data_IF_312943367922
#
_entry.id   IF_312943367922
#
_cell.length_a   1.000
_cell.length_b   1.000
_cell.length_c   1.000
_cell.angle_alpha   90.00
_cell.angle_beta   90.00
_cell.angle_gamma   90.00
#
_symmetry.space_group_name_H-M   'P 1'
#
loop_
_entity.id
_entity.type
_entity.pdbx_description
1 polymer ?
#
# COMPACT_ATOMS: atom_id res chain seq x y z
N UNK A 1 -17.09 11.60 -20.83
CA UNK A 1 -16.49 10.05 -20.02
C UNK A 1 -16.64 9.74 -21.98
N UNK A 2 -15.01 9.49 -22.76
CA UNK A 2 -15.23 8.82 -23.66
C UNK A 2 -15.75 6.91 -23.63
N UNK A 3 -16.50 6.87 -24.34
CA UNK A 3 -17.23 5.56 -24.62
C UNK A 3 -15.95 4.50 -25.98
N UNK A 4 -15.50 3.70 -25.82
CA UNK A 4 -14.95 3.06 -26.66
C UNK A 4 -15.81 2.50 -26.83
N UNK A 5 -16.43 2.05 -28.54
CA UNK A 5 -16.96 1.40 -28.93
C UNK A 5 -17.50 -0.23 -28.84
N UNK A 6 -18.45 0.01 -28.25
CA UNK A 6 -18.62 -2.28 -27.73
C UNK A 6 -17.67 -2.55 -26.07
N UNK A 7 -16.90 -1.63 -25.59
CA UNK A 7 -16.07 -1.81 -24.59
C UNK A 7 -17.28 -1.20 -23.41
N UNK A 8 -16.97 -1.48 -22.30
CA UNK A 8 -17.65 -1.61 -21.16
C UNK A 8 -17.05 0.04 -20.19
N UNK A 9 -18.01 1.10 -19.80
CA UNK A 9 -17.51 1.95 -19.20
C UNK A 9 -16.47 2.21 -18.48
N UNK A 10 -14.99 2.66 -18.68
CA UNK A 10 -14.26 2.69 -17.80
C UNK A 10 -14.72 3.38 -16.30
N UNK A 11 -14.58 2.50 -14.95
CA UNK A 11 -14.97 3.01 -13.53
C UNK A 11 -14.57 3.95 -13.31
N UNK A 12 -14.67 5.09 -12.23
CA UNK A 12 -13.46 6.06 -11.79
C UNK A 12 -12.55 5.31 -11.29
N UNK A 13 -11.33 5.64 -11.17
CA UNK A 13 -9.84 5.07 -11.25
C UNK A 13 -9.48 4.06 -11.29
N UNK A 14 -10.39 3.12 -12.53
CA UNK A 14 -10.15 1.83 -12.75
C UNK A 14 -8.93 1.29 -12.88
N UNK A 15 -7.91 0.28 -12.93
CA UNK A 15 -7.01 -0.19 -13.36
C UNK A 15 -7.51 -1.13 -14.74
N UNK A 16 -6.59 -0.98 -15.60
CA UNK A 16 -6.37 -1.29 -16.88
C UNK A 16 -6.41 -2.75 -17.25
N UNK A 17 -5.75 -3.63 -16.11
CA UNK A 17 -6.06 -4.69 -16.14
C UNK A 17 -7.33 -5.55 -16.01
N UNK A 18 -8.14 -4.57 -15.13
CA UNK A 18 -9.77 -5.19 -14.57
C UNK A 18 -10.81 -4.19 -15.83
N UNK A 19 -10.28 -3.04 -15.91
CA UNK A 19 -10.97 -2.75 -17.35
C UNK A 19 -11.01 -4.04 -18.55
N UNK A 20 -9.45 -4.28 -18.78
CA UNK A 20 -9.73 -5.40 -19.64
C UNK A 20 -10.16 -6.56 -19.97
N UNK A 21 -10.43 -6.93 -18.08
CA UNK A 21 -10.77 -8.57 -17.73
C UNK A 21 -12.72 -7.74 -17.88
N UNK A 22 -13.12 -7.00 -17.60
CA UNK A 22 -14.28 -6.47 -17.71
C UNK A 22 -15.29 -6.59 -18.74
N UNK A 23 -14.41 -6.08 -19.94
CA UNK A 23 -14.40 -6.21 -21.30
C UNK A 23 -14.61 -7.87 -22.24
N UNK A 24 -14.03 -8.45 -21.47
CA UNK A 24 -14.34 -9.97 -21.96
C UNK A 24 -15.47 -10.47 -21.43
N UNK A 25 -15.91 -10.24 -20.40
CA UNK A 25 -17.03 -10.75 -20.03
C UNK A 25 -18.14 -10.01 -21.05
N UNK A 26 -18.38 -8.85 -21.28
CA UNK A 26 -19.61 -8.37 -21.89
C UNK A 26 -19.54 -8.55 -23.78
N UNK A 27 -18.45 -8.39 -24.10
CA UNK A 27 -17.57 -8.92 -25.43
C UNK A 27 -17.87 -10.31 -26.02
N UNK A 28 -18.89 -10.17 -27.12
CA UNK A 28 -18.45 -11.31 -27.92
C UNK A 28 -17.48 -11.83 -28.57
N UNK A 29 -16.32 -10.79 -28.10
CA UNK A 29 -15.06 -10.83 -28.44
C UNK A 29 -14.61 -12.24 -27.57
N UNK A 30 -14.21 -13.16 -28.58
CA UNK A 30 -13.85 -14.55 -27.87
C UNK A 30 -12.87 -14.25 -27.26
N UNK A 31 -13.04 -15.43 -25.83
CA UNK A 31 -12.39 -15.46 -24.84
C UNK A 31 -11.21 -16.08 -25.12
N UNK A 32 -10.86 -16.31 -26.51
CA UNK A 32 -9.23 -17.28 -26.64
C UNK A 32 -8.12 -15.94 -26.67
N UNK A 33 -8.70 -14.47 -26.73
CA UNK A 33 -7.56 -13.59 -26.65
C UNK A 33 -6.99 -13.18 -25.03
N UNK A 34 -7.58 -13.33 -23.79
CA UNK A 34 -7.06 -13.45 -22.62
C UNK A 34 -6.92 -14.62 -21.90
N UNK A 35 -7.44 -15.71 -22.81
CA UNK A 35 -7.06 -17.22 -22.51
C UNK A 35 -6.11 -17.64 -22.88
N UNK A 36 -5.16 -17.23 -24.07
CA UNK A 36 -4.46 -17.10 -24.45
C UNK A 36 -2.74 -16.42 -23.77
N UNK A 37 -3.36 -15.45 -22.99
CA UNK A 37 -2.34 -14.20 -22.06
C UNK A 37 -2.38 -14.76 -20.95
N UNK A 38 -3.43 -15.75 -20.30
CA UNK A 38 -3.19 -16.21 -19.12
C UNK A 38 -1.76 -17.32 -18.92
N UNK A 39 -0.99 -17.22 -19.64
CA UNK A 39 0.23 -17.53 -19.33
C UNK A 39 1.44 -16.38 -19.04
N UNK A 40 0.04 -15.08 -19.40
CA UNK A 40 1.29 -14.16 -19.55
C UNK A 40 1.09 -12.98 -17.75
N UNK A 41 0.34 -13.98 -17.22
CA UNK A 41 0.81 -13.40 -15.40
C UNK A 41 1.80 -13.16 -14.99
N UNK A 42 2.67 -12.57 -14.67
CA UNK A 42 3.59 -12.93 -14.17
C UNK A 42 3.61 -14.16 -13.23
N UNK A 43 4.33 -14.54 -13.21
CA UNK A 43 4.02 -16.19 -12.18
C UNK A 43 4.44 -15.50 -11.01
N UNK A 44 3.99 -16.18 -10.12
CA UNK A 44 3.84 -15.42 -8.42
C UNK A 44 5.53 -15.94 -8.19
N UNK A 45 5.75 -14.76 -7.82
CA UNK A 45 7.50 -14.43 -7.66
C UNK A 45 7.70 -15.56 -6.70
N UNK A 46 8.54 -16.46 -7.33
CA UNK A 46 8.90 -17.83 -6.16
C UNK A 46 9.80 -17.52 -5.63
N UNK A 47 9.84 -17.78 -4.18
CA UNK A 47 10.21 -17.20 -3.00
C UNK A 47 11.88 -17.85 -3.30
N UNK A 48 12.79 -16.90 -3.38
CA UNK A 48 14.32 -16.73 -3.33
C UNK A 48 14.66 -16.85 -4.75
N UNK A 49 14.06 -16.57 -5.79
CA UNK A 49 14.53 -16.57 -7.46
C UNK A 49 15.12 -14.49 -7.35
N UNK A 50 15.87 -14.36 -8.01
CA UNK A 50 16.43 -13.27 -8.19
C UNK A 50 14.50 -12.59 -9.02
N UNK A 51 14.46 -11.21 -8.38
CA UNK A 51 13.78 -10.47 -8.32
C UNK A 51 13.66 -9.89 -9.85
N UNK A 52 13.44 -10.67 -10.57
CA UNK A 52 13.09 -9.99 -12.40
C UNK A 52 11.84 -9.02 -11.79
N UNK A 53 12.43 -7.42 -12.28
CA UNK A 53 11.62 -6.75 -12.22
C UNK A 53 9.93 -6.97 -13.17
N UNK A 54 9.39 -7.39 -12.60
CA UNK A 54 8.26 -7.62 -13.35
C UNK A 54 7.63 -6.27 -13.89
N UNK A 55 6.84 -5.99 -15.38
CA UNK A 55 6.81 -5.08 -15.79
C UNK A 55 5.04 -4.90 -15.31
N UNK A 56 4.50 -4.18 -14.68
CA UNK A 56 3.33 -4.12 -13.91
C UNK A 56 2.35 -3.27 -15.04
N UNK A 57 1.29 -4.05 -15.31
CA UNK A 57 0.54 -4.17 -16.66
C UNK A 57 -0.11 -2.70 -15.62
N UNK A 58 -0.71 -2.41 -14.55
CA UNK A 58 -1.77 -1.48 -14.22
C UNK A 58 -0.86 0.08 -14.00
N UNK A 59 0.56 0.05 -14.31
CA UNK A 59 0.96 1.44 -13.80
C UNK A 59 2.31 1.59 -14.49
N UNK A 60 2.77 0.53 -15.55
CA UNK A 60 4.02 0.46 -16.63
C UNK A 60 2.82 0.42 -17.97
N UNK A 61 3.44 1.74 -18.56
CA UNK A 61 2.26 1.90 -19.98
C UNK A 61 3.24 1.16 -21.14
N UNK A 62 4.61 0.73 -20.94
CA UNK A 62 5.61 0.50 -21.41
C UNK A 62 5.68 -1.18 -21.89
N UNK A 63 4.77 -2.02 -21.44
CA UNK A 63 4.52 -3.39 -20.92
C UNK A 63 4.23 -3.87 -22.68
N UNK A 64 5.17 -4.79 -22.32
CA UNK A 64 4.33 -5.61 -24.31
C UNK A 64 2.89 -6.04 -23.91
N UNK A 65 2.67 -6.68 -22.76
CA UNK A 65 0.94 -6.95 -22.53
C UNK A 65 0.28 -5.71 -22.90
N UNK A 66 0.58 -4.38 -22.51
CA UNK A 66 -0.53 -3.09 -22.50
C UNK A 66 -0.34 -3.01 -24.00
N UNK A 67 0.97 -2.85 -25.30
CA UNK A 67 0.75 -2.78 -26.33
C UNK A 67 0.35 -3.59 -27.50
N UNK A 68 0.16 -4.89 -26.83
CA UNK A 68 -0.19 -5.95 -27.81
C UNK A 68 -1.81 -6.28 -27.37
N UNK A 69 -2.48 -5.56 -26.02
CA UNK A 69 -3.69 -5.30 -25.88
C UNK A 69 -4.42 -4.53 -26.38
N UNK A 70 -3.68 -3.56 -26.70
CA UNK A 70 -4.03 -2.19 -27.19
C UNK A 70 -4.33 -2.37 -28.95
N UNK A 71 -2.95 -2.63 -29.25
CA UNK A 71 -3.06 -2.87 -31.01
C UNK A 71 -4.19 -4.20 -31.69
N UNK A 72 -4.90 -5.25 -30.73
CA UNK A 72 -5.40 -5.49 -30.78
C UNK A 72 -7.16 -5.13 -30.49
N UNK A 73 -7.23 -4.44 -29.76
CA UNK A 73 -8.62 -3.57 -29.55
C UNK A 73 -8.73 -2.02 -30.92
N UNK A 74 -7.73 -2.58 -31.36
CA UNK A 74 -7.85 -1.09 -32.26
C UNK A 74 -7.79 0.25 -31.58
N UNK A 75 -7.06 0.32 -30.18
CA UNK A 75 -6.95 1.00 -29.38
C UNK A 75 -5.28 2.34 -29.01
N UNK A 76 -5.41 3.24 -29.43
CA UNK A 76 -3.80 4.37 -29.67
C UNK A 76 -3.53 3.93 -27.96
N UNK A 77 -2.10 3.48 -27.95
CA UNK A 77 -1.40 3.18 -26.64
C UNK A 77 -1.47 4.50 -25.99
N UNK A 78 -0.96 5.59 -26.51
CA UNK A 78 -0.97 6.50 -26.01
C UNK A 78 -2.15 7.43 -25.32
N UNK A 79 -3.65 7.06 -25.64
CA UNK A 79 -4.80 7.48 -25.24
C UNK A 79 -4.90 6.58 -24.27
N UNK A 80 -4.73 5.34 -24.15
CA UNK A 80 -4.76 4.31 -23.13
C UNK A 80 -4.11 5.10 -21.63
N UNK A 81 -2.77 5.22 -21.87
CA UNK A 81 -1.72 6.12 -21.42
C UNK A 81 -1.85 6.98 -20.52
N UNK A 82 -2.77 7.91 -21.57
CA UNK A 82 -3.55 9.43 -20.55
C UNK A 82 -4.50 8.40 -19.99
N UNK A 83 -5.76 8.07 -20.44
CA UNK A 83 -6.61 7.24 -18.94
C UNK A 83 -6.28 6.46 -17.60
N UNK A 84 -5.39 5.51 -17.90
CA UNK A 84 -5.28 4.72 -17.05
C UNK A 84 -3.46 4.94 -16.08
N UNK A 85 -2.97 5.53 -16.84
CA UNK A 85 -1.42 5.48 -15.80
C UNK A 85 -1.20 6.74 -14.96
N UNK A 86 -2.41 7.58 -14.86
CA UNK A 86 -2.05 8.68 -13.66
C UNK A 86 -1.46 7.93 -12.38
N UNK A 87 -0.51 8.17 -11.89
CA UNK A 87 0.13 7.57 -10.77
C UNK A 87 0.80 8.18 -9.87
N UNK A 88 0.56 8.64 -8.65
CA UNK A 88 0.50 9.63 -8.06
C UNK A 88 1.14 8.75 -6.24
N UNK A 89 2.55 7.48 -6.92
CA UNK A 89 2.85 6.91 -5.49
C UNK A 89 3.35 5.56 -6.03
N UNK A 90 3.95 5.00 -4.15
CA UNK A 90 4.37 3.81 -4.93
C UNK A 90 3.34 2.56 -4.32
N UNK A 91 3.22 1.31 -5.83
CA UNK A 91 1.93 0.68 -5.84
C UNK A 91 3.10 -0.85 -5.26
N UNK A 92 1.77 -1.48 -4.74
CA UNK A 92 2.16 -2.67 -4.59
C UNK A 92 2.24 -3.92 -5.53
N UNK A 93 3.40 -4.73 -5.31
CA UNK A 93 3.39 -5.71 -6.53
C UNK A 93 2.23 -6.14 -6.41
N UNK A 94 2.05 -6.29 -7.67
CA UNK A 94 0.76 -7.30 -8.69
C UNK A 94 0.11 -8.57 -7.87
N UNK A 95 0.73 -8.98 -8.01
CA UNK A 95 0.63 -10.42 -6.92
C UNK A 95 0.17 -10.51 -5.50
N UNK A 96 0.23 -9.13 -4.83
CA UNK A 96 0.20 -8.66 -4.06
C UNK A 96 -1.13 -7.86 -3.44
N UNK A 97 -1.93 -7.38 -4.89
CA UNK A 97 -3.00 -6.45 -4.71
C UNK A 97 -4.05 -6.48 -4.08
N UNK A 98 -4.42 -7.41 -2.77
CA UNK A 98 -4.91 -7.85 -2.08
C UNK A 98 -6.25 -7.00 -1.60
N UNK A 99 -5.98 -5.71 -1.35
CA UNK A 99 -7.00 -4.77 -0.73
C UNK A 99 -7.74 -4.44 -1.83
N UNK A 100 -9.06 -4.02 -1.17
CA UNK A 100 -10.27 -4.06 -1.89
C UNK A 100 -11.48 -2.74 -0.96
N UNK A 101 -12.33 -2.27 -1.42
CA UNK A 101 -13.34 -1.41 -1.04
C UNK A 101 -14.52 -2.17 -1.37
N UNK A 102 -15.44 -2.61 -0.66
CA UNK A 102 -16.80 -3.45 -0.52
C UNK A 102 -17.95 -2.61 -1.28
N UNK A 103 -17.86 -1.32 -0.82
CA UNK A 103 -18.72 -0.85 -0.55
C UNK A 103 -18.92 -0.03 -2.35
N UNK A 104 -17.25 -0.33 -3.24
CA UNK A 104 -17.10 0.06 -4.78
C UNK A 104 -17.64 -0.58 -5.15
N UNK A 105 -17.31 -2.16 -5.39
CA UNK A 105 -18.21 -3.19 -5.49
C UNK A 105 -19.16 -3.48 -5.73
N UNK A 106 -20.16 -3.47 -4.56
CA UNK A 106 -21.33 -3.23 -4.64
C UNK A 106 -21.95 -2.09 -5.61
N UNK A 107 -21.48 -0.93 -5.19
CA UNK A 107 -22.30 0.74 -5.88
C UNK A 107 -21.99 0.44 -7.49
N UNK A 108 -20.57 -1.03 -7.94
CA UNK A 108 -20.64 -0.99 -9.96
C UNK A 108 -21.90 -2.45 -10.34
N UNK A 109 -22.06 -2.77 -9.05
CA UNK A 109 -22.94 -4.18 -9.40
C UNK A 109 -24.61 -3.13 -9.57
N UNK A 110 -24.72 -2.47 -8.11
CA UNK A 110 -25.76 -1.85 -8.62
C UNK A 110 -26.41 -1.09 -9.71
N UNK A 111 -24.94 0.01 -10.13
CA UNK A 111 -25.15 0.29 -11.26
C UNK A 111 -25.19 -0.73 -13.18
N UNK A 112 -25.24 -1.70 -12.62
CA UNK A 112 -25.69 -2.82 -13.75
C UNK A 112 -23.95 -2.84 -14.47
N UNK A 113 -22.91 -2.79 -13.91
CA UNK A 113 -21.48 -3.08 -14.03
C UNK A 113 -21.12 -4.09 -13.58
N UNK A 114 -19.98 -4.66 -13.86
CA UNK A 114 -19.16 -5.78 -13.02
C UNK A 114 -18.29 -4.82 -12.33
N UNK A 115 -17.73 -6.01 -11.22
CA UNK A 115 -17.12 -4.96 -10.34
C UNK A 115 -15.64 -4.96 -11.19
N UNK A 116 -15.27 -3.54 -10.46
CA UNK A 116 -13.64 -3.44 -11.04
C UNK A 116 -12.89 -3.29 -10.12
N UNK A 117 -11.54 -3.44 -10.31
CA UNK A 117 -10.65 -3.12 -9.39
C UNK A 117 -10.16 -1.39 -9.27
N UNK A 118 -9.56 -0.96 -7.97
CA UNK A 118 -9.88 0.52 -8.37
C UNK A 118 -7.66 0.68 -8.33
N UNK A 119 -7.11 1.66 -8.67
CA UNK A 119 -6.22 1.94 -9.10
C UNK A 119 -5.25 2.44 -6.85
N UNK A 120 -6.13 3.55 -6.70
CA UNK A 120 -5.66 3.86 -4.95
C UNK A 120 -5.67 2.67 -4.06
N UNK A 121 -6.41 1.17 -4.29
CA UNK A 121 -6.38 0.29 -3.82
C UNK A 121 -4.86 -0.50 -3.86
N UNK A 122 -4.02 -0.10 -4.81
CA UNK A 122 -2.90 -0.49 -5.13
C UNK A 122 -1.48 -0.09 -4.42
N UNK A 123 -1.38 1.02 -4.37
CA UNK A 123 -0.89 1.95 -3.28
C UNK A 123 -0.60 1.54 -2.15
N UNK A 124 0.85 1.45 -1.91
CA UNK A 124 1.14 0.97 -0.34
C UNK A 124 0.85 1.35 0.83
N UNK A 125 0.34 3.00 0.56
CA UNK A 125 -0.24 3.68 2.15
C UNK A 125 -1.52 4.01 2.15
N UNK A 126 -1.86 3.12 0.94
CA UNK A 126 -4.03 3.20 1.04
C UNK A 126 -4.11 2.04 2.13
N UNK A 127 -4.97 2.86 2.27
CA UNK A 127 -5.57 2.19 3.96
C UNK A 127 -7.38 2.58 3.71
N UNK A 128 -7.86 3.53 3.47
CA UNK A 128 -9.25 3.56 3.35
C UNK A 128 -9.27 3.85 1.74
N UNK A 129 -10.62 3.59 1.36
CA UNK A 129 -11.64 3.93 0.46
C UNK A 129 -11.31 5.20 0.19
N UNK A 130 -10.76 5.59 -0.85
CA UNK A 130 -11.26 7.35 -1.15
C UNK A 130 -12.45 7.78 -1.67
N UNK A 131 -13.09 7.51 -2.27
CA UNK A 131 -14.86 7.62 -2.70
C UNK A 131 -15.49 7.37 -1.33
N UNK A 132 -15.53 6.26 -0.51
CA UNK A 132 -15.99 6.05 0.61
C UNK A 132 -15.41 6.21 1.94
N UNK A 133 -14.25 6.52 1.84
CA UNK A 133 -13.80 6.64 3.58
C UNK A 133 -13.91 5.20 4.32
N UNK A 134 -14.37 3.93 3.57
CA UNK A 134 -14.09 3.12 4.58
C UNK A 134 -12.92 2.13 4.31
N UNK A 135 -12.86 1.04 5.32
CA UNK A 135 -11.64 0.37 5.64
C UNK A 135 -11.20 -0.33 4.24
N UNK A 136 -10.48 -0.54 4.08
CA UNK A 136 -10.04 -1.74 2.61
C UNK A 136 -9.95 -2.97 3.11
N UNK A 137 -10.49 -4.00 2.61
CA UNK A 137 -10.68 -5.34 2.94
C UNK A 137 -9.88 -6.25 2.72
N UNK A 138 -9.30 -7.70 3.09
CA UNK A 138 -8.26 -8.08 2.21
C UNK A 138 -9.18 -9.53 1.59
N UNK A 139 -8.29 -9.39 0.34
CA UNK A 139 -8.56 -10.87 -0.58
C UNK A 139 -8.38 -11.76 0.17
N UNK A 140 -8.88 -12.96 0.12
CA UNK A 140 -9.29 -14.20 0.71
C UNK A 140 -8.46 -15.27 -0.15
N UNK A 141 -8.33 -14.86 -1.69
CA UNK A 141 -7.68 -16.13 -2.63
C UNK A 141 -6.66 -15.07 -3.47
N UNK A 142 -5.79 -15.64 -4.12
CA UNK A 142 -4.61 -15.23 -4.90
C UNK A 142 -5.00 -14.04 -5.79
N UNK A 143 -4.68 -13.01 -5.87
CA UNK A 143 -5.20 -11.97 -6.77
C UNK A 143 -4.91 -12.90 -8.54
N UNK A 144 -6.02 -12.70 -9.35
CA UNK A 144 -6.36 -12.83 -10.63
C UNK A 144 -6.75 -11.56 -11.35
N UNK A 145 -7.09 -11.89 -12.57
CA UNK A 145 -7.59 -10.98 -13.34
C UNK A 145 -9.06 -10.56 -12.97
N UNK A 146 -9.55 -11.77 -12.27
CA UNK A 146 -11.40 -11.95 -12.18
C UNK A 146 -11.22 -11.18 -10.48
N UNK A 147 -10.10 -10.85 -9.78
CA UNK A 147 -9.75 -10.16 -8.61
C UNK A 147 -11.21 -9.10 -8.24
N UNK A 148 -11.90 -8.85 -8.78
CA UNK A 148 -13.44 -7.66 -9.00
C UNK A 148 -14.24 -8.69 -8.20
N UNK A 149 -14.45 -9.83 -9.06
CA UNK A 149 -15.38 -10.53 -8.96
C UNK A 149 -15.33 -11.47 -8.02
N UNK A 150 -14.10 -12.34 -7.51
CA UNK A 150 -13.60 -12.95 -6.45
C UNK A 150 -13.70 -12.10 -5.17
N UNK A 151 -13.69 -11.13 -5.31
CA UNK A 151 -13.70 -9.49 -4.02
C UNK A 151 -15.49 -9.35 -4.00
N UNK A 152 -15.83 -9.45 -4.79
CA UNK A 152 -17.72 -9.06 -4.26
C UNK A 152 -18.26 -10.37 -3.96
N UNK A 153 -18.08 -11.69 -4.40
CA UNK A 153 -18.37 -13.10 -3.95
C UNK A 153 -17.82 -13.23 -2.37
N UNK A 154 -17.05 -12.48 -2.50
CA UNK A 154 -16.26 -12.53 -0.72
C UNK A 154 -17.33 -11.49 0.15
N UNK A 155 -17.35 -10.48 -0.57
CA UNK A 155 -18.51 -9.87 0.01
C UNK A 155 -19.95 -10.23 0.09
N UNK A 156 -20.43 -10.94 -0.44
CA UNK A 156 -21.90 -11.67 -0.23
C UNK A 156 -21.73 -12.84 0.71
N UNK A 157 -20.48 -13.36 1.01
CA UNK A 157 -20.55 -14.27 2.05
C UNK A 157 -20.37 -13.91 3.29
N UNK A 158 -20.25 -12.64 3.54
CA UNK A 158 -19.81 -12.17 4.86
C UNK A 158 -18.77 -12.74 5.53
N UNK A 159 -17.44 -13.19 4.59
CA UNK A 159 -16.23 -12.95 5.02
C UNK A 159 -15.87 -11.82 5.05
N UNK A 160 -15.98 -10.56 5.22
CA UNK A 160 -15.40 -9.00 5.27
C UNK A 160 -15.57 -9.27 7.03
N UNK A 161 -14.03 -9.50 7.20
CA UNK A 161 -13.79 -9.38 8.67
C UNK A 161 -12.16 -8.56 8.93
N UNK A 162 -12.82 -7.54 9.75
CA UNK A 162 -11.81 -7.05 10.86
C UNK A 162 -13.29 -6.22 12.09
N UNK A 163 -14.21 -6.66 12.73
CA UNK A 163 -14.51 -6.30 14.04
C UNK A 163 -14.10 -5.19 14.89
N UNK A 164 -12.69 -5.32 15.38
CA UNK A 164 -12.27 -4.78 16.08
C UNK A 164 -11.42 -3.13 15.80
N UNK A 165 -11.48 -2.89 14.46
CA UNK A 165 -11.42 -1.82 13.64
C UNK A 165 -12.98 -0.98 13.74
N UNK A 166 -13.89 -1.24 14.19
CA UNK A 166 -15.42 -1.07 13.50
C UNK A 166 -16.12 0.49 14.68
N UNK A 167 -15.78 0.59 15.63
CA UNK A 167 -15.83 1.79 16.07
C UNK A 167 -15.64 3.17 15.34
N UNK A 168 -16.86 3.54 14.66
CA UNK A 168 -17.33 4.44 13.84
C UNK A 168 -16.48 6.22 14.22
N UNK A 169 -15.98 6.32 15.54
CA UNK A 169 -14.90 7.34 15.63
C UNK A 169 -13.80 7.07 15.27
N UNK A 170 -13.33 6.01 15.53
CA UNK A 170 -11.94 5.85 15.24
C UNK A 170 -12.10 5.71 13.51
N UNK A 171 -12.63 4.91 12.72
CA UNK A 171 -13.13 5.38 11.17
C UNK A 171 -12.77 6.78 10.89
N UNK A 172 -13.67 7.89 11.05
CA UNK A 172 -13.54 9.08 11.49
C UNK A 172 -12.02 9.43 11.30
N UNK A 173 -11.98 9.33 12.61
CA UNK A 173 -10.15 9.42 12.80
C UNK A 173 -8.85 9.12 11.70
N UNK A 174 -9.32 7.69 11.45
CA UNK A 174 -8.37 7.68 10.28
C UNK A 174 -8.60 7.98 8.88
N UNK A 175 -9.87 8.28 8.61
CA UNK A 175 -10.26 9.19 7.14
C UNK A 175 -9.47 10.53 7.75
N UNK A 176 -9.33 10.94 8.27
CA UNK A 176 -9.00 12.66 8.88
C UNK A 176 -7.49 12.83 8.84
N UNK A 177 -6.52 11.71 9.15
CA UNK A 177 -5.23 10.86 9.63
C UNK A 177 -5.04 10.64 8.01
N UNK A 178 -5.37 10.09 7.19
CA UNK A 178 -5.66 9.95 5.55
C UNK A 178 -5.49 10.99 4.87
N UNK A 179 -6.68 11.40 4.96
CA UNK A 179 -6.61 12.99 4.30
C UNK A 179 -5.43 14.24 4.10
N UNK A 180 -5.37 13.95 5.50
CA UNK A 180 -4.04 15.29 5.96
C UNK A 180 -2.88 15.13 4.91
N UNK A 181 -2.28 13.71 5.43
CA UNK A 181 -1.28 13.05 5.09
C UNK A 181 -1.32 13.18 3.08
N UNK A 182 -2.29 12.81 2.98
CA UNK A 182 -2.87 12.80 1.12
C UNK A 182 -2.52 14.76 0.45
N UNK A 183 -3.12 15.09 1.41
CA UNK A 183 -3.24 17.12 1.34
C UNK A 183 -1.91 17.37 1.34
N UNK A 184 -1.34 16.75 2.49
CA UNK A 184 0.37 17.60 2.32
C UNK A 184 1.02 16.74 1.35
N UNK A 185 1.26 15.42 0.87
CA UNK A 185 1.43 14.84 -0.21
C UNK A 185 1.87 15.76 -1.52
N UNK A 186 0.50 16.67 -1.94
CA UNK A 186 0.00 16.62 -2.86
C UNK A 186 1.03 18.08 -3.03
N UNK A 187 1.05 18.51 -1.89
CA UNK A 187 2.40 19.67 -2.01
C UNK A 187 3.78 19.37 -1.89
N UNK A 188 4.23 18.64 -1.86
CA UNK A 188 5.39 18.16 -1.76
C UNK A 188 6.03 18.12 -2.60
N UNK A 189 7.13 18.35 -2.90
CA UNK A 189 8.49 17.65 -4.14
C UNK A 189 9.03 16.42 -4.22
N UNK A 190 9.65 16.01 -4.81
CA UNK A 190 9.76 14.42 -5.09
C UNK A 190 10.80 13.76 -3.84
N UNK A 191 11.55 14.71 -3.67
CA UNK A 191 12.76 14.59 -2.52
C UNK A 191 12.03 13.91 -1.42
N UNK A 192 11.21 15.21 -0.87
CA UNK A 192 10.37 15.14 0.41
C UNK A 192 9.10 13.85 0.29
N UNK A 193 8.63 13.68 -0.80
CA UNK A 193 7.80 12.48 -1.11
C UNK A 193 8.73 10.84 -0.86
N UNK A 194 9.68 10.96 -1.17
CA UNK A 194 10.40 9.86 -1.09
C UNK A 194 10.89 10.04 0.54
N UNK A 195 11.23 10.64 0.98
CA UNK A 195 11.37 10.45 2.61
C UNK A 195 10.46 9.92 3.22
N UNK A 196 9.67 10.39 2.69
CA UNK A 196 8.34 9.89 3.69
C UNK A 196 7.92 8.81 3.29
N UNK A 197 8.13 8.18 1.96
CA UNK A 197 7.87 6.58 1.73
C UNK A 197 8.78 5.58 2.08
N UNK A 198 10.20 6.13 2.54
CA UNK A 198 11.04 5.34 3.50
C UNK A 198 10.83 5.42 4.71
N UNK A 199 10.09 6.76 5.35
CA UNK A 199 10.06 6.29 6.82
C UNK A 199 8.46 5.29 6.96
N UNK A 200 7.73 5.17 5.87
CA UNK A 200 6.56 4.82 6.11
C UNK A 200 7.00 3.20 6.28
N UNK A 201 7.92 3.25 4.85
CA UNK A 201 8.34 1.49 4.30
C UNK A 201 9.34 0.93 5.83
N UNK A 202 9.86 1.64 6.89
CA UNK A 202 11.01 1.28 8.00
C UNK A 202 10.08 1.13 8.89
N UNK A 203 8.92 1.73 8.81
CA UNK A 203 8.02 1.55 10.17
C UNK A 203 7.22 0.38 9.83
N UNK A 204 7.08 0.15 8.35
CA UNK A 204 6.40 -1.36 7.95
C UNK A 204 7.68 -2.60 8.08
N UNK A 205 8.61 -2.62 8.42
CA UNK A 205 9.99 -3.29 8.21
C UNK A 205 9.69 -4.66 8.31
N UNK A 206 9.13 -5.77 7.22
CA UNK A 206 8.96 -6.85 7.64
C UNK A 206 10.02 -7.71 8.35
N UNK A 207 10.04 -8.29 9.64
CA UNK A 207 11.05 -9.28 10.52
C UNK A 207 12.03 -9.58 9.33
N UNK A 208 13.29 -9.59 9.66
CA UNK A 208 14.38 -10.14 8.96
C UNK A 208 14.72 -11.29 9.70
N UNK A 209 15.90 -12.24 9.09
CA UNK A 209 16.19 -13.47 10.22
C UNK A 209 16.67 -12.76 11.68
N UNK A 210 16.24 -13.10 12.95
CA UNK A 210 16.60 -12.42 13.98
C UNK A 210 16.24 -10.94 14.10
N UNK A 211 15.71 -10.48 13.36
CA UNK A 211 15.78 -8.76 13.61
C UNK A 211 14.31 -8.36 13.89
N UNK A 212 14.58 -7.34 14.65
CA UNK A 212 13.37 -6.62 15.30
C UNK A 212 12.39 -6.03 13.90
N UNK A 213 11.13 -6.37 14.29
CA UNK A 213 10.34 -5.17 13.40
C UNK A 213 9.83 -4.38 13.20
N UNK A 214 9.25 -3.74 12.32
CA UNK A 214 8.99 -2.21 12.28
C UNK A 214 8.18 -1.63 13.05
N UNK A 215 8.38 -0.72 13.40
CA UNK A 215 7.49 -0.11 14.87
C UNK A 215 6.17 -0.17 14.77
N UNK A 216 5.72 0.12 13.52
CA UNK A 216 4.07 -0.27 13.66
C UNK A 216 3.47 -1.29 14.18
N UNK A 217 4.03 -2.43 13.93
CA UNK A 217 3.80 -3.79 14.08
C UNK A 217 3.94 -3.69 16.09
N UNK A 218 5.15 -3.50 16.60
CA UNK A 218 5.13 -3.06 18.35
C UNK A 218 4.00 -2.56 18.48
N UNK A 219 3.78 -1.12 17.84
CA UNK A 219 2.69 -0.41 18.70
C UNK A 219 1.15 -0.91 18.62
N UNK A 220 0.61 -1.53 17.48
CA UNK A 220 -0.61 -2.34 17.41
C UNK A 220 -0.89 -3.63 17.93
N UNK A 221 0.37 -3.93 18.18
CA UNK A 221 0.25 -5.97 18.69
C UNK A 221 -0.20 -6.48 17.61
N UNK A 222 0.14 -6.25 16.22
CA UNK A 222 -0.14 -7.49 15.55
C UNK A 222 1.25 -8.21 15.54
N UNK A 223 1.11 -9.68 15.37
CA UNK A 223 2.46 -10.46 14.59
C UNK A 223 2.94 -9.53 13.60
N UNK A 224 3.95 -10.01 13.29
CA UNK A 224 4.71 -9.10 12.07
C UNK A 224 3.69 -10.38 11.39
N UNK A 225 4.13 -9.62 9.71
CA UNK A 225 3.86 -11.36 9.28
C UNK A 225 4.38 -12.33 9.32
N UNK A 226 4.01 -13.72 9.48
CA UNK A 226 4.75 -15.50 9.84
C UNK A 226 5.55 -15.49 8.61
N UNK A 227 5.67 -14.81 7.68
CA UNK A 227 6.57 -14.88 6.73
C UNK A 227 7.93 -14.96 7.45
N UNK A 228 8.18 -16.26 7.18
CA UNK A 228 9.53 -17.08 7.23
C UNK A 228 10.39 -16.45 6.49
N UNK A 229 10.39 -15.61 5.62
CA UNK A 229 11.24 -15.02 4.39
C UNK A 229 12.42 -15.19 4.65
N UNK A 230 13.52 -16.18 4.04
CA UNK A 230 14.61 -15.77 4.25
C UNK A 230 14.95 -14.30 3.34
N UNK A 231 14.75 -13.06 4.18
CA UNK A 231 15.52 -11.87 3.91
C UNK A 231 16.58 -12.06 4.32
N UNK A 232 17.52 -11.58 3.14
CA UNK A 232 18.97 -11.44 3.24
C UNK A 232 19.56 -10.44 3.46
N UNK A 233 18.21 -9.29 3.63
CA UNK A 233 19.07 -8.57 4.14
C UNK A 233 17.92 -7.19 4.69
N UNK A 234 18.20 -6.08 5.46
CA UNK A 234 17.19 -5.10 5.83
C UNK A 234 16.64 -4.10 4.66
N UNK A 235 17.02 -3.89 3.69
CA UNK A 235 16.04 -3.23 2.39
C UNK A 235 14.92 -4.41 1.87
N UNK A 236 15.43 -5.88 1.78
CA UNK A 236 14.37 -6.76 1.71
C UNK A 236 13.29 -6.76 2.31
N UNK A 237 13.60 -6.04 3.84
CA UNK A 237 12.79 -6.29 5.05
C UNK A 237 11.75 -5.44 4.77
N UNK A 238 12.36 -3.60 4.23
CA UNK A 238 11.28 -2.59 3.79
C UNK A 238 10.93 -2.80 2.71
N UNK A 239 11.42 -3.51 1.64
CA UNK A 239 11.05 -3.56 0.46
C UNK A 239 8.84 -4.17 0.73
N UNK A 240 9.59 -5.44 1.25
CA UNK A 240 8.21 -6.41 1.44
C UNK A 240 7.39 -6.13 2.71
N UNK A 241 7.75 -5.14 3.97
CA UNK A 241 7.12 -4.63 4.68
C UNK A 241 5.55 -4.42 4.17
N UNK A 242 5.71 -3.49 2.99
CA UNK A 242 4.69 -2.48 2.75
C UNK A 242 3.47 -4.18 2.47
N UNK A 243 3.35 -4.92 1.55
CA UNK A 243 3.32 -5.75 0.77
C UNK A 243 2.35 -6.51 1.71
N UNK A 244 2.53 -7.09 2.70
CA UNK A 244 2.55 -7.94 3.68
C UNK A 244 1.95 -7.46 4.40
N UNK A 245 1.64 -6.05 5.14
CA UNK A 245 1.13 -5.61 6.17
C UNK A 245 0.00 -5.41 6.32
N UNK A 246 -1.02 -5.79 7.59
CA UNK A 246 -2.48 -5.26 7.81
C UNK A 246 -2.64 -3.85 7.76
N UNK A 247 -3.79 -3.48 7.20
CA UNK A 247 -4.36 -2.19 7.03
C UNK A 247 -4.25 -1.56 8.53
N UNK A 248 -3.87 -2.44 9.86
CA UNK A 248 -3.37 -1.25 11.26
C UNK A 248 -2.11 -1.14 11.21
N UNK A 249 -0.83 -2.03 10.79
CA UNK A 249 0.11 -2.01 10.72
C UNK A 249 0.32 -0.90 9.57
N UNK A 250 -0.35 -0.79 8.37
CA UNK A 250 -0.11 0.40 7.40
C UNK A 250 -0.87 1.67 7.64
N UNK A 251 -1.89 2.10 8.41
CA UNK A 251 -2.16 3.29 9.22
C UNK A 251 -1.35 3.41 10.56
N UNK A 252 -0.30 2.52 11.85
CA UNK A 252 0.03 2.55 12.00
C UNK A 252 1.28 3.63 11.72
N UNK A 253 2.15 3.08 10.79
CA UNK A 253 3.54 3.36 9.77
C UNK A 253 2.60 4.85 9.62
N UNK A 254 1.88 5.29 8.60
CA UNK A 254 1.54 6.07 8.48
C UNK A 254 1.37 7.56 9.53
N UNK A 255 0.37 6.78 10.26
CA UNK A 255 0.90 7.92 11.69
C UNK A 255 2.06 7.87 12.36
N UNK A 256 2.65 7.59 12.36
CA UNK A 256 4.44 7.53 13.19
C UNK A 256 5.25 8.54 12.01
N UNK A 257 4.86 7.94 10.70
CA UNK A 257 5.95 8.48 9.57
C UNK A 257 5.66 10.56 9.64
N UNK A 258 3.91 10.35 9.70
CA UNK A 258 3.14 11.63 9.84
C UNK A 258 3.51 12.17 11.12
N UNK A 259 3.46 11.66 11.94
CA UNK A 259 3.96 12.49 13.24
C UNK A 259 5.68 12.87 13.16
N UNK A 260 6.27 11.62 12.31
CA UNK A 260 8.20 12.57 12.50
C UNK A 260 8.20 13.57 11.54
N UNK A 261 7.40 13.99 10.51
CA UNK A 261 7.03 14.84 9.87
C UNK A 261 6.32 16.00 10.01
N UNK A 262 5.82 15.92 11.11
CA UNK A 262 5.02 17.15 11.68
C UNK A 262 3.28 16.91 11.16
N UNK A 263 3.11 16.14 10.18
CA UNK A 263 1.74 16.20 9.78
C UNK A 263 0.73 16.03 10.73
N UNK A 264 1.03 14.98 11.57
CA UNK A 264 0.29 14.56 12.66
C UNK A 264 0.87 14.85 14.17
N UNK A 265 0.07 15.57 14.69
CA UNK A 265 -0.03 16.04 16.29
C UNK A 265 -0.22 15.47 17.45
N UNK A 266 0.67 15.52 19.11
CA UNK A 266 -0.01 14.86 20.08
C UNK A 266 -1.08 14.50 20.35
N UNK A 267 -1.67 15.44 20.08
CA UNK A 267 -3.31 14.93 20.20
C UNK A 267 -3.84 13.98 19.28
N UNK A 268 -3.56 13.48 18.14
CA UNK A 268 -3.65 12.49 17.27
C UNK A 268 -3.26 11.03 18.15
N UNK A 269 -1.95 11.21 18.70
CA UNK A 269 -1.15 9.97 19.35
C UNK A 269 -1.83 9.77 20.41
N UNK A 270 -2.31 10.62 21.53
CA UNK A 270 -2.85 10.52 22.53
C UNK A 270 -4.32 9.77 22.24
N UNK A 271 -5.24 10.20 21.23
CA UNK A 271 -6.16 9.61 20.77
C UNK A 271 -6.26 8.20 20.28
N UNK A 272 -5.27 7.81 19.89
CA UNK A 272 -4.77 6.55 19.62
C UNK A 272 -4.58 5.85 20.58
N UNK A 273 -3.42 6.04 21.88
CA UNK A 273 -3.08 5.81 22.77
C UNK A 273 -4.68 5.29 23.78
N UNK A 274 -5.80 6.52 23.40
CA UNK A 274 -6.58 6.21 24.82
C UNK A 274 -7.88 4.96 24.04
N UNK A 275 -7.29 4.12 22.71
CA UNK A 275 -7.75 2.92 21.99
C UNK A 275 -7.28 1.86 21.73
N UNK A 276 -5.76 1.73 22.41
CA UNK A 276 -4.97 0.94 22.19
C UNK A 276 -4.20 0.84 23.32
N UNK A 277 -4.27 -0.03 23.99
CA UNK A 277 -3.56 -0.53 25.49
C UNK A 277 -2.20 -0.71 25.43
N UNK A 278 -1.54 -1.39 24.34
CA UNK A 278 -0.24 -1.36 24.14
C UNK A 278 0.46 -0.11 23.61
N UNK A 279 -0.03 0.73 22.99
CA UNK A 279 0.27 1.71 22.54
C UNK A 279 0.26 3.10 24.08
N UNK A 280 -0.99 3.14 24.56
CA UNK A 280 -0.90 3.41 25.88
C UNK A 280 0.64 3.08 26.48
N UNK A 281 0.53 1.62 26.58
CA UNK A 281 1.38 1.11 27.80
C UNK A 281 2.94 2.40 27.10
N UNK A 282 3.25 1.66 25.79
CA UNK A 282 4.49 2.29 25.11
C UNK A 282 4.57 3.99 25.73
N UNK A 283 3.47 4.60 25.49
CA UNK A 283 3.56 5.84 25.18
C UNK A 283 4.04 6.26 27.23
N UNK A 284 3.29 5.35 28.41
CA UNK A 284 3.66 5.84 29.20
C UNK A 284 4.61 5.85 29.85
N UNK A 285 5.28 4.79 29.65
CA UNK A 285 7.09 4.62 29.64
C UNK A 285 8.47 5.13 29.34
N UNK A 286 7.53 5.84 27.54
CA UNK A 286 8.39 6.90 27.33
C UNK A 286 8.08 8.40 27.32
N UNK A 287 8.17 9.06 28.31
CA UNK A 287 8.20 10.64 28.38
C UNK A 287 8.86 11.08 27.23
N UNK A 288 9.52 10.53 26.16
CA UNK A 288 10.23 11.16 25.37
C UNK A 288 9.81 10.17 24.27
N UNK A 289 8.24 10.79 23.11
CA UNK A 289 8.06 9.50 22.31
C UNK A 289 9.17 9.31 21.16
N UNK A 290 9.62 10.44 20.84
CA UNK A 290 10.88 10.56 19.71
C UNK A 290 11.69 9.86 19.77
N UNK A 291 12.46 10.26 21.19
CA UNK A 291 13.58 9.37 21.66
C UNK A 291 13.65 7.71 21.86
N UNK A 292 11.99 7.59 21.91
CA UNK A 292 11.66 5.92 22.24
C UNK A 292 11.56 5.10 20.96
N UNK A 293 11.27 6.12 19.99
CA UNK A 293 11.41 5.57 18.46
C UNK A 293 12.71 4.63 17.73
N UNK A 294 12.00 3.57 17.65
CA UNK A 294 13.04 2.84 16.85
C UNK A 294 12.60 2.46 15.56
N UNK A 295 14.01 2.32 14.30
CA UNK A 295 14.03 2.12 12.85
C UNK A 295 14.04 0.43 13.13
N UNK A 296 13.93 -0.50 13.55
CA UNK A 296 14.21 -2.17 13.09
C UNK A 296 15.82 -2.28 13.12
N UNK A 297 16.69 -1.38 13.07
CA UNK A 297 18.18 -1.30 12.69
C UNK A 297 18.65 -2.66 13.70
N UNK A 298 19.45 -3.54 13.53
CA UNK A 298 20.36 -4.41 14.75
C UNK A 298 21.59 -4.25 14.02
N UNK A 299 21.87 -3.67 12.91
CA UNK A 299 23.58 -3.94 12.99
C UNK A 299 24.37 -2.45 12.34
N UNK A 300 25.76 -1.95 12.36
CA UNK A 300 26.11 -1.07 11.94
C UNK A 300 26.00 -0.32 10.31
N UNK A 301 25.81 -2.11 9.84
CA UNK A 301 25.59 -2.30 8.06
C UNK A 301 24.04 -1.19 7.94
N UNK A 302 22.90 -2.07 8.74
CA UNK A 302 21.56 -1.66 8.48
C UNK A 302 21.38 -0.07 9.08
N UNK A 303 22.06 0.44 9.95
CA UNK A 303 21.85 1.96 10.63
C UNK A 303 22.75 2.58 9.43
N UNK A 304 23.85 2.43 8.36
CA UNK A 304 24.29 2.52 7.23
C UNK A 304 23.44 3.26 6.24
N UNK A 305 22.85 1.71 6.11
CA UNK A 305 21.40 1.88 4.83
C UNK A 305 20.43 2.79 5.43
N UNK A 306 19.86 3.13 6.58
CA UNK A 306 18.86 3.54 7.43
C UNK A 306 19.36 5.39 6.99
N UNK A 307 20.37 5.50 6.96
CA UNK A 307 20.78 7.10 7.04
C UNK A 307 21.02 7.51 5.53
N UNK A 308 21.56 6.34 4.61
CA UNK A 308 21.54 6.41 3.06
C UNK A 308 20.48 6.81 2.38
N UNK A 309 19.00 6.18 3.19
CA UNK A 309 17.41 5.85 2.48
C UNK A 309 17.02 7.67 3.34
N UNK A 310 17.93 8.19 4.32
CA UNK A 310 17.00 9.62 4.63
C UNK A 310 17.33 10.67 4.41
N UNK A 311 18.81 10.15 4.24
CA UNK A 311 19.53 11.53 4.27
C UNK A 311 20.20 11.77 3.02
N UNK A 312 20.39 10.82 2.28
CA UNK A 312 20.83 10.74 0.99
C UNK A 312 20.83 11.39 -0.34
N UNK A 313 19.37 12.27 0.04
CA UNK A 313 18.78 13.38 -0.77
C UNK A 313 18.95 14.73 -0.31
N UNK A 314 19.63 15.38 1.24
CA UNK A 314 19.52 16.49 1.32
C UNK A 314 18.92 16.54 3.18
N UNK A 315 18.51 18.07 3.22
CA UNK A 315 18.15 18.53 4.54
C UNK A 315 16.40 17.92 5.22
N UNK A 316 16.40 17.00 6.36
CA UNK A 316 15.35 16.21 7.02
C UNK A 316 14.95 17.73 6.59
N UNK A 317 13.02 17.33 6.37
CA UNK A 317 12.06 18.59 6.49
C UNK A 317 11.71 18.65 8.05
N UNK A 318 11.63 18.30 8.74
CA UNK A 318 11.26 18.70 10.03
C UNK A 318 12.51 18.38 11.61
N UNK A 319 12.16 19.53 12.63
CA UNK A 319 13.21 18.95 13.80
C UNK A 319 12.36 17.71 14.73
N UNK A 320 11.10 17.36 14.43
CA UNK A 320 11.12 15.57 15.04
C UNK A 320 12.03 15.06 14.71
N UNK A 321 11.76 15.02 13.25
CA UNK A 321 12.59 13.73 12.64
C UNK A 321 14.20 14.06 13.20
N UNK A 322 14.50 15.29 12.85
CA UNK A 322 15.81 15.45 12.84
C UNK A 322 16.55 15.07 14.74
N UNK A 323 15.80 15.18 15.29
CA UNK A 323 15.95 14.54 17.01
C UNK A 323 15.31 13.48 17.18
N UNK A 324 14.45 13.05 16.71
CA UNK A 324 14.14 10.95 16.69
C UNK A 324 15.56 10.49 16.21
N UNK A 325 15.89 10.90 14.81
CA UNK A 325 17.27 10.20 14.76
C UNK A 325 18.53 10.29 15.05
N UNK A 326 18.97 11.77 15.41
CA UNK A 326 20.31 12.20 16.72
C UNK A 326 20.03 11.39 17.68
N UNK A 327 18.95 11.47 18.73
CA UNK A 327 18.81 10.11 19.75
C UNK A 327 19.43 8.56 19.49
N UNK A 328 18.36 8.08 18.18
CA UNK A 328 18.84 6.80 17.92
C UNK A 328 20.09 6.78 17.51
N UNK A 329 20.52 7.28 16.66
CA UNK A 329 22.17 7.60 16.47
C UNK A 329 23.49 7.44 17.33
N UNK A 330 22.99 7.81 18.66
CA UNK A 330 23.80 8.32 19.88
C UNK A 330 23.80 6.73 20.57
N UNK A 331 22.53 6.15 20.69
CA UNK A 331 22.46 4.89 21.12
C UNK A 331 22.78 3.98 20.80
N UNK A 332 22.85 3.91 19.40
CA UNK A 332 23.59 3.06 18.32
C UNK A 332 24.96 3.04 18.83
N UNK A 333 25.41 3.97 18.54
CA UNK A 333 27.01 4.52 18.82
C UNK A 333 27.45 4.05 20.19
N UNK A 334 26.80 4.18 20.83
CA UNK A 334 26.82 3.72 22.77
C UNK A 334 27.40 2.59 22.96
N UNK A 335 26.42 1.40 22.07
CA UNK A 335 26.24 0.02 21.60
C UNK A 335 27.35 -0.44 21.36
#
# INVERSE_FOLDING_TARGET
MSTIAGMPHILHDETISSWLYRSTLRSRYNNQYLAGQSYMIPPPVSWGGPLVESSDWDFDPNTDFLKAAMENLAIDVNYAAALFFNTHGRVVDWARRWWFCAQCLRADIARGQAPGWRKHWCYRDSIVCSTHGADLHRLQVQPQLSRGWDAFIQCLQDRLIDPAWQCQNFQRFRVSVVNRVTRWKLKQGKVTLDMFDNLYSVMLLAPVYNGNQGMAYELFGEPGPLIRLAMPNYLAGIKYGAEFASMKARFASLLLAGYLMGIVGDRDLAFVAAKNERFEAWRSYNLDLVSSMRFGCTSKLDFKLLESLLFGRGELPCDTLNRALRTYFFKLRMQ
#
